data_IF_671409688534
#
_entry.id   IF_671409688534
#
_cell.length_a   1.000
_cell.length_b   1.000
_cell.length_c   1.000
_cell.angle_alpha   90.00
_cell.angle_beta   90.00
_cell.angle_gamma   90.00
#
_symmetry.space_group_name_H-M   'P 1'
#
loop_
_entity.id
_entity.type
_entity.pdbx_description
1 polymer ?
#
# COMPACT_ATOMS: atom_id res chain seq x y z
N UNK A 1 -3.53 8.76 12.36
CA UNK A 1 -4.35 8.62 11.28
C UNK A 1 -3.68 9.12 9.91
N UNK A 2 -3.61 8.79 9.26
CA UNK A 2 -2.78 8.64 7.82
C UNK A 2 -3.68 9.48 6.89
N UNK A 3 -3.32 10.46 6.55
CA UNK A 3 -4.49 11.28 5.30
C UNK A 3 -3.36 11.52 4.03
N UNK A 4 -3.51 10.40 2.97
CA UNK A 4 -3.07 10.62 2.36
C UNK A 4 -3.60 11.76 1.18
N UNK A 5 -3.32 12.99 1.13
CA UNK A 5 -4.18 13.99 0.61
C UNK A 5 -3.94 14.22 -0.87
N UNK A 6 -2.89 13.63 -1.81
CA UNK A 6 -2.43 13.98 -2.89
C UNK A 6 -2.72 12.71 -3.13
N UNK A 7 -3.51 11.44 -2.72
CA UNK A 7 -3.41 10.30 -3.13
C UNK A 7 -4.38 9.85 -4.26
N UNK A 8 -4.76 10.08 -5.43
CA UNK A 8 -5.87 9.98 -6.54
C UNK A 8 -6.44 8.40 -6.39
N UNK A 9 -7.09 7.89 -6.99
CA UNK A 9 -8.11 6.58 -6.81
C UNK A 9 -6.77 5.76 -7.38
N UNK A 10 -6.77 6.32 -8.81
CA UNK A 10 -5.70 5.63 -9.67
C UNK A 10 -4.17 5.45 -8.83
N UNK A 11 -3.75 6.01 -8.71
CA UNK A 11 -2.57 6.14 -7.58
C UNK A 11 -2.99 4.72 -6.68
N UNK A 12 -4.35 4.62 -5.93
CA UNK A 12 -4.58 3.48 -4.73
C UNK A 12 -4.45 2.32 -5.28
N UNK A 13 -5.21 2.41 -6.55
CA UNK A 13 -5.43 1.17 -7.36
C UNK A 13 -4.11 0.63 -7.94
N UNK A 14 -2.99 1.13 -8.05
CA UNK A 14 -1.85 0.94 -8.55
C UNK A 14 -1.03 0.34 -7.44
N UNK A 15 -1.02 1.45 -5.77
CA UNK A 15 -0.60 0.57 -5.00
C UNK A 15 -1.30 -0.43 -4.21
N UNK A 16 -2.24 -0.72 -4.25
CA UNK A 16 -2.77 -2.06 -4.20
C UNK A 16 -2.81 -3.30 -4.95
N UNK A 17 -2.69 -3.18 -6.14
CA UNK A 17 -2.08 -4.00 -7.38
C UNK A 17 -0.71 -4.75 -7.02
N UNK A 18 0.11 -3.73 -6.77
CA UNK A 18 1.92 -4.04 -6.48
C UNK A 18 1.87 -5.01 -5.64
N UNK A 19 0.60 -4.43 -4.75
CA UNK A 19 1.26 -5.21 -2.80
C UNK A 19 0.33 -6.69 -3.39
N UNK A 20 -1.45 -6.86 -3.93
CA UNK A 20 -1.39 -7.94 -4.25
C UNK A 20 -0.45 -9.17 -5.27
N UNK A 21 0.21 -8.47 -6.07
CA UNK A 21 1.08 -9.58 -7.19
C UNK A 21 2.37 -9.57 -6.21
N UNK A 22 3.09 -8.61 -4.99
CA UNK A 22 3.93 -9.01 -4.19
C UNK A 22 3.52 -10.30 -3.20
N UNK A 23 2.43 -10.02 -2.58
CA UNK A 23 1.68 -11.01 -1.59
C UNK A 23 1.08 -12.27 -2.45
N UNK A 24 0.52 -12.66 -3.45
CA UNK A 24 0.53 -14.09 -3.99
C UNK A 24 1.84 -14.95 -4.94
N UNK A 25 2.97 -14.50 -4.66
CA UNK A 25 4.00 -15.14 -4.50
C UNK A 25 4.65 -15.66 -3.26
N UNK A 26 3.60 -14.86 -2.07
CA UNK A 26 4.49 -15.92 -0.75
C UNK A 26 3.88 -16.68 -0.23
N UNK A 27 4.10 -18.01 0.34
CA UNK A 27 3.22 -18.62 0.92
C UNK A 27 2.97 -18.20 2.57
N UNK A 28 3.63 -17.72 3.27
CA UNK A 28 3.22 -17.80 4.70
C UNK A 28 3.85 -15.78 5.17
N UNK A 29 3.10 -14.54 4.02
CA UNK A 29 3.13 -13.55 4.20
C UNK A 29 1.81 -13.42 5.54
N UNK A 30 2.39 -12.55 6.46
CA UNK A 30 1.47 -12.11 7.64
C UNK A 30 1.08 -10.74 7.13
N UNK A 31 -0.56 -10.63 7.53
CA UNK A 31 -0.94 -9.53 7.11
C UNK A 31 -0.82 -8.26 7.74
N UNK A 32 -0.41 -8.16 8.77
CA UNK A 32 0.27 -7.38 9.52
C UNK A 32 1.41 -6.71 8.58
N UNK A 33 2.58 -7.27 7.48
CA UNK A 33 3.32 -7.10 6.96
C UNK A 33 2.70 -6.33 5.77
N UNK A 34 1.49 -6.68 4.99
CA UNK A 34 0.73 -6.19 3.73
C UNK A 34 0.16 -4.90 4.46
N UNK A 35 -0.21 -4.91 5.31
CA UNK A 35 -0.97 -3.63 5.98
C UNK A 35 0.08 -2.41 6.43
N UNK A 36 1.67 -3.12 6.95
CA UNK A 36 2.40 -1.87 6.98
C UNK A 36 2.89 -1.55 5.76
N UNK A 37 3.05 -2.86 4.80
CA UNK A 37 3.70 -1.81 2.95
C UNK A 37 2.61 -1.42 2.91
N UNK A 38 1.54 -0.97 3.02
CA UNK A 38 -0.02 -0.54 2.37
C UNK A 38 0.07 1.03 3.47
N UNK A 39 0.56 0.99 4.54
CA UNK A 39 0.74 2.14 5.12
C UNK A 39 1.64 2.74 4.88
N UNK A 40 3.48 2.06 4.57
CA UNK A 40 4.29 3.00 4.03
C UNK A 40 4.17 3.94 2.79
N UNK A 41 3.26 3.12 1.75
CA UNK A 41 3.44 3.42 0.62
C UNK A 41 2.40 4.94 0.56
N UNK A 42 1.46 4.66 1.37
CA UNK A 42 0.61 5.94 2.05
C UNK A 42 1.00 6.83 2.37
N UNK A 43 1.90 6.61 3.24
CA UNK A 43 2.71 7.52 3.80
C UNK A 43 3.50 8.91 2.60
N UNK A 44 4.04 8.06 1.88
CA UNK A 44 4.27 9.57 0.71
C UNK A 44 3.57 10.32 0.16
N UNK A 45 2.25 9.82 -0.01
CA UNK A 45 1.28 10.59 0.00
C UNK A 45 0.95 12.12 0.84
N UNK A 46 1.70 12.00 2.01
CA UNK A 46 1.33 12.74 3.19
C UNK A 46 2.19 13.93 3.01
N UNK A 47 3.48 13.79 2.45
CA UNK A 47 4.48 15.31 2.35
C UNK A 47 4.59 16.12 1.17
N UNK A 48 3.79 15.54 -0.06
CA UNK A 48 3.60 15.98 -1.84
C UNK A 48 2.61 16.92 -1.50
#
# INVERSE_FOLDING_TARGET
MIFAKNLNQKELLTILKEISEKVEGEQDIQVTEVVNEIVHKLKKYEIR
#
